data_IF_868527234377
#
_entry.id   IF_868527234377
#
_cell.length_a   1.000
_cell.length_b   1.000
_cell.length_c   1.000
_cell.angle_alpha   90.00
_cell.angle_beta   90.00
_cell.angle_gamma   90.00
#
_symmetry.space_group_name_H-M   'P 1'
#
loop_
_entity.id
_entity.type
_entity.pdbx_description
1 polymer ?
#
# COMPACT_ATOMS: atom_id res chain seq x y z
N UNK A 1 -25.07 1.01 -76.48
CA UNK A 1 -24.65 -0.38 -77.51
C UNK A 1 -24.57 -1.02 -76.67
N UNK A 2 -25.56 -1.61 -76.11
CA UNK A 2 -25.73 -3.01 -77.10
C UNK A 2 -25.15 -4.19 -76.59
N UNK A 3 -25.76 -5.18 -75.81
CA UNK A 3 -26.47 -6.42 -76.01
C UNK A 3 -25.63 -7.38 -76.18
N UNK A 4 -25.98 -8.55 -75.13
CA UNK A 4 -26.99 -9.92 -74.44
C UNK A 4 -26.42 -10.76 -73.93
N UNK A 5 -26.31 -11.26 -72.95
CA UNK A 5 -27.84 -12.49 -72.84
C UNK A 5 -27.40 -13.98 -73.10
N UNK A 6 -27.96 -15.00 -72.96
CA UNK A 6 -28.74 -16.36 -72.43
C UNK A 6 -26.71 -17.23 -72.20
N UNK A 7 -27.72 -18.31 -71.54
CA UNK A 7 -28.26 -18.91 -71.15
C UNK A 7 -28.02 -20.04 -70.46
N UNK A 8 -29.06 -20.45 -69.64
CA UNK A 8 -29.28 -21.93 -68.75
C UNK A 8 -28.49 -23.44 -68.91
N UNK A 9 -27.91 -23.77 -68.25
CA UNK A 9 -27.84 -25.55 -67.99
C UNK A 9 -27.88 -26.05 -67.06
N UNK A 10 -29.17 -26.62 -65.80
CA UNK A 10 -29.30 -27.47 -65.33
C UNK A 10 -28.34 -28.47 -65.01
N UNK A 11 -27.57 -28.94 -64.15
CA UNK A 11 -27.33 -30.38 -63.84
C UNK A 11 -26.93 -30.85 -62.25
N UNK A 12 -27.60 -31.17 -61.45
CA UNK A 12 -27.85 -32.00 -60.26
C UNK A 12 -26.52 -32.65 -60.18
N UNK A 13 -25.58 -32.55 -59.11
CA UNK A 13 -25.22 -34.08 -58.59
C UNK A 13 -24.94 -33.96 -57.19
N UNK A 14 -25.64 -34.86 -56.51
CA UNK A 14 -25.56 -34.97 -55.36
C UNK A 14 -24.39 -35.34 -54.83
N UNK A 15 -23.18 -35.20 -54.09
CA UNK A 15 -22.24 -35.54 -53.07
C UNK A 15 -21.86 -35.24 -52.03
N UNK A 16 -22.36 -36.18 -51.18
CA UNK A 16 -22.15 -36.25 -49.40
C UNK A 16 -21.55 -35.27 -49.08
N UNK A 17 -21.79 -34.39 -48.21
CA UNK A 17 -21.17 -33.86 -47.26
C UNK A 17 -21.03 -34.40 -45.47
N UNK A 18 -19.76 -35.01 -45.60
CA UNK A 18 -18.74 -35.43 -44.42
C UNK A 18 -19.26 -34.41 -43.43
N UNK A 19 -20.13 -34.44 -42.62
CA UNK A 19 -19.95 -33.71 -41.55
C UNK A 19 -19.14 -34.44 -40.09
N UNK A 20 -17.93 -34.35 -40.17
CA UNK A 20 -17.57 -35.02 -38.77
C UNK A 20 -17.85 -34.01 -38.07
N UNK A 21 -18.89 -34.46 -37.60
CA UNK A 21 -19.04 -33.80 -35.78
C UNK A 21 -18.19 -34.54 -34.73
N UNK A 22 -17.34 -33.95 -34.60
CA UNK A 22 -16.12 -34.19 -33.56
C UNK A 22 -17.06 -34.36 -32.61
N UNK A 23 -17.57 -35.17 -32.13
CA UNK A 23 -18.05 -36.27 -31.06
C UNK A 23 -16.89 -35.70 -29.80
N UNK A 24 -17.19 -34.80 -28.77
CA UNK A 24 -16.24 -34.43 -27.88
C UNK A 24 -16.87 -35.41 -26.92
N UNK A 25 -15.93 -36.88 -26.53
CA UNK A 25 -16.17 -38.02 -25.40
C UNK A 25 -16.82 -37.39 -24.39
N UNK A 26 -17.81 -38.10 -23.65
CA UNK A 26 -18.56 -37.71 -22.55
C UNK A 26 -17.63 -37.42 -21.33
N UNK A 27 -16.58 -37.88 -21.20
CA UNK A 27 -15.56 -37.85 -19.87
C UNK A 27 -14.98 -36.16 -20.72
N UNK A 28 -14.87 -35.37 -21.72
CA UNK A 28 -14.33 -34.51 -21.86
C UNK A 28 -15.57 -33.26 -21.81
N UNK A 29 -16.86 -33.47 -21.87
CA UNK A 29 -18.07 -32.80 -20.99
C UNK A 29 -17.89 -32.68 -19.69
N UNK A 30 -17.90 -33.96 -19.41
CA UNK A 30 -17.78 -34.35 -17.43
C UNK A 30 -16.91 -33.51 -16.77
N UNK A 31 -15.45 -33.23 -17.60
CA UNK A 31 -14.32 -32.83 -17.12
C UNK A 31 -15.03 -30.78 -17.14
N UNK A 32 -15.01 -30.43 -18.33
CA UNK A 32 -15.78 -29.16 -18.52
C UNK A 32 -16.76 -28.99 -17.01
N UNK A 33 -17.88 -29.34 -16.96
CA UNK A 33 -18.57 -29.32 -16.17
C UNK A 33 -18.07 -29.53 -14.60
N UNK A 34 -17.72 -30.53 -14.19
CA UNK A 34 -16.51 -30.11 -12.82
C UNK A 34 -15.63 -28.95 -12.65
N UNK A 35 -14.86 -28.35 -13.50
CA UNK A 35 -14.53 -27.21 -14.04
C UNK A 35 -15.16 -25.92 -13.72
N UNK A 36 -16.65 -25.94 -13.73
CA UNK A 36 -17.08 -25.07 -13.44
C UNK A 36 -18.00 -25.23 -11.69
N UNK A 37 -17.83 -26.04 -10.94
CA UNK A 37 -18.40 -26.20 -9.38
C UNK A 37 -17.21 -26.11 -9.37
N UNK A 38 -16.21 -25.36 -9.33
CA UNK A 38 -15.72 -24.42 -8.50
C UNK A 38 -15.50 -22.82 -7.84
N UNK A 39 -16.36 -22.35 -7.05
CA UNK A 39 -16.98 -20.95 -7.25
C UNK A 39 -15.75 -20.21 -7.06
N UNK A 40 -15.94 -19.46 -8.12
CA UNK A 40 -15.18 -17.95 -7.97
C UNK A 40 -15.20 -16.95 -6.56
N UNK A 41 -14.11 -17.04 -6.02
CA UNK A 41 -14.21 -16.44 -4.34
C UNK A 41 -13.79 -14.61 -4.74
N UNK A 42 -14.84 -14.19 -4.79
CA UNK A 42 -14.25 -12.29 -4.87
C UNK A 42 -13.28 -11.83 -3.64
N UNK A 43 -12.68 -11.00 -3.95
CA UNK A 43 -11.86 -10.25 -3.25
C UNK A 43 -11.37 -8.79 -3.49
N UNK A 44 -11.50 -7.80 -2.62
CA UNK A 44 -10.87 -6.74 -2.95
C UNK A 44 -10.19 -6.26 -2.20
N UNK A 45 -8.58 -6.35 -3.12
CA UNK A 45 -7.35 -6.03 -2.07
C UNK A 45 -6.75 -4.33 -2.61
N UNK A 46 -6.97 -3.59 -1.62
CA UNK A 46 -6.00 -2.15 -1.84
C UNK A 46 -4.65 -1.74 -0.95
N UNK A 47 -3.38 -1.47 -1.93
CA UNK A 47 -2.89 -1.96 -1.23
C UNK A 47 -1.38 -0.87 -1.21
N UNK A 48 -1.29 -0.17 -0.22
CA UNK A 48 0.07 0.92 -0.44
C UNK A 48 1.64 0.03 -0.24
N UNK A 49 2.52 -0.02 -1.18
CA UNK A 49 3.48 -0.46 -1.34
C UNK A 49 4.30 0.26 -0.37
N UNK A 50 4.26 0.72 1.01
CA UNK A 50 5.19 1.74 1.55
C UNK A 50 6.61 1.15 1.73
N UNK A 51 8.39 1.48 1.86
CA UNK A 51 9.26 1.54 2.00
C UNK A 51 9.55 0.35 3.25
N UNK A 52 8.60 1.21 4.59
CA UNK A 52 8.87 0.37 5.68
C UNK A 52 8.02 -0.62 6.32
N UNK A 53 6.38 -0.22 5.77
CA UNK A 53 5.55 -0.83 5.50
C UNK A 53 4.46 -1.22 4.60
N UNK A 54 3.77 -2.13 4.26
CA UNK A 54 2.68 -2.41 3.19
C UNK A 54 1.79 -2.23 4.02
N UNK A 55 1.02 -1.18 3.58
CA UNK A 55 -0.47 -0.97 4.78
C UNK A 55 -1.41 -1.60 3.40
N UNK A 56 -2.74 -2.74 3.87
CA UNK A 56 -3.25 -3.17 2.82
C UNK A 56 -4.88 -2.86 3.42
N UNK A 57 -5.71 -2.87 2.81
CA UNK A 57 -7.02 -3.16 3.05
C UNK A 57 -7.67 -4.57 2.31
N UNK A 58 -7.83 -5.24 2.96
CA UNK A 58 -8.50 -6.86 2.71
C UNK A 58 -10.05 -6.94 2.94
N UNK A 59 -10.90 -7.43 1.80
CA UNK A 59 -12.04 -7.08 1.94
C UNK A 59 -12.93 -6.08 3.25
N UNK A 60 -12.29 -5.56 3.02
CA UNK A 60 -12.61 -4.07 4.37
C UNK A 60 -11.33 -4.15 5.63
N UNK A 61 -10.95 -5.28 5.75
CA UNK A 61 -10.70 -5.30 7.11
C UNK A 61 -8.68 -4.11 7.15
N UNK A 62 -8.47 -3.68 7.88
CA UNK A 62 -7.07 -3.22 7.32
C UNK A 62 -5.94 -3.41 8.49
N UNK A 63 -5.19 -3.72 7.51
CA UNK A 63 -3.62 -4.27 7.99
C UNK A 63 -2.45 -3.92 7.46
N UNK A 64 -1.34 -4.37 8.48
CA UNK A 64 -0.20 -3.44 7.91
C UNK A 64 0.90 -4.98 8.16
N UNK A 65 1.81 -5.20 7.05
CA UNK A 65 3.15 -5.73 7.36
C UNK A 65 4.61 -4.75 6.74
N UNK A 66 5.66 -5.77 7.84
CA UNK A 66 6.72 -4.96 7.54
C UNK A 66 7.01 -5.51 6.05
N UNK A 67 7.69 -4.23 5.29
CA UNK A 67 8.39 -4.49 3.79
C UNK A 67 9.62 -5.41 3.68
N UNK A 68 9.38 -6.51 4.15
CA UNK A 68 10.46 -7.59 4.14
C UNK A 68 10.01 -8.38 3.98
N UNK A 69 10.67 -9.46 3.03
CA UNK A 69 10.77 -10.87 2.84
C UNK A 69 12.03 -11.82 2.65
N UNK A 70 11.92 -12.64 2.98
CA UNK A 70 12.90 -13.98 3.35
C UNK A 70 12.41 -14.82 1.97
N UNK A 71 13.27 -15.61 1.29
CA UNK A 71 13.00 -16.74 0.52
C UNK A 71 13.68 -17.61 1.13
N UNK A 72 13.00 -18.74 1.44
CA UNK A 72 13.60 -20.01 2.46
C UNK A 72 14.18 -21.23 1.48
N UNK A 73 15.21 -22.17 2.09
CA UNK A 73 15.24 -23.39 1.56
C UNK A 73 14.71 -24.51 2.55
N UNK A 74 14.03 -25.02 2.04
CA UNK A 74 12.80 -26.23 2.96
C UNK A 74 11.25 -25.69 3.14
N UNK A 75 11.12 -26.53 4.22
CA UNK A 75 9.28 -26.89 4.65
C UNK A 75 9.30 -24.73 5.03
N UNK A 76 7.76 -24.53 4.56
CA UNK A 76 7.38 -23.14 5.63
C UNK A 76 7.00 -23.53 6.70
N UNK A 77 7.25 -22.72 7.91
CA UNK A 77 7.18 -22.55 9.48
C UNK A 77 5.78 -23.26 9.31
N UNK A 78 5.07 -23.96 9.79
CA UNK A 78 3.94 -24.32 10.14
C UNK A 78 2.83 -22.96 11.25
N UNK A 79 1.68 -22.30 11.01
CA UNK A 79 0.84 -21.45 11.42
C UNK A 79 1.68 -20.47 11.64
N UNK A 80 2.49 -19.87 11.13
CA UNK A 80 3.11 -18.46 11.08
C UNK A 80 2.16 -17.79 9.63
N UNK A 81 1.86 -16.72 9.62
CA UNK A 81 1.31 -15.73 8.56
C UNK A 81 2.62 -15.29 7.79
N UNK A 82 1.96 -14.65 6.70
CA UNK A 82 2.69 -14.39 5.34
C UNK A 82 3.61 -15.54 4.90
N UNK A 83 3.39 -16.52 5.07
CA UNK A 83 4.40 -18.32 4.74
C UNK A 83 3.12 -18.25 3.19
N UNK A 84 4.15 -18.70 2.57
CA UNK A 84 3.45 -19.31 0.86
C UNK A 84 4.67 -19.83 0.29
N UNK A 85 4.39 -20.47 -0.68
CA UNK A 85 4.89 -20.99 -1.68
C UNK A 85 4.44 -20.20 -3.23
N UNK A 86 5.55 -19.90 -3.85
CA UNK A 86 5.11 -19.06 -5.46
C UNK A 86 6.58 -19.28 -5.84
N UNK A 87 6.06 -19.96 -7.28
CA UNK A 87 6.73 -20.22 -8.56
C UNK A 87 8.13 -21.09 -7.77
N UNK A 88 7.83 -22.33 -7.37
CA UNK A 88 8.63 -23.37 -6.79
C UNK A 88 9.96 -22.66 -5.46
N UNK A 89 8.99 -21.84 -5.25
CA UNK A 89 10.19 -20.92 -3.85
C UNK A 89 9.07 -20.68 -2.73
N UNK A 90 9.57 -20.54 -1.53
CA UNK A 90 9.28 -20.71 -0.43
C UNK A 90 9.56 -19.12 0.35
N UNK A 91 8.58 -18.42 0.66
CA UNK A 91 8.43 -17.13 1.02
C UNK A 91 7.93 -16.96 2.71
N UNK A 92 8.58 -15.92 3.10
CA UNK A 92 8.33 -15.36 4.16
C UNK A 92 8.45 -13.67 4.19
N UNK A 93 6.98 -13.39 4.80
CA UNK A 93 7.01 -11.49 4.55
C UNK A 93 6.78 -10.79 5.62
N UNK A 94 7.06 -10.17 6.05
CA UNK A 94 6.71 -9.43 7.50
C UNK A 94 7.24 -9.56 8.24
N UNK A 95 7.10 -9.59 9.68
CA UNK A 95 7.76 -10.11 11.04
C UNK A 95 8.41 -11.75 11.03
N UNK A 96 7.52 -12.23 10.88
CA UNK A 96 7.86 -13.90 10.64
C UNK A 96 9.27 -13.79 9.95
N UNK A 97 10.02 -13.18 9.16
CA UNK A 97 11.35 -12.90 8.79
C UNK A 97 12.35 -13.06 9.49
N UNK A 98 12.21 -12.03 10.70
CA UNK A 98 12.87 -12.35 11.84
C UNK A 98 13.32 -13.94 12.61
N UNK A 99 12.58 -15.01 12.46
CA UNK A 99 12.22 -16.67 13.07
C UNK A 99 12.94 -17.58 12.05
N UNK A 100 13.06 -17.10 10.81
CA UNK A 100 13.57 -18.01 9.87
C UNK A 100 15.15 -17.35 9.25
N UNK A 101 15.89 -18.27 8.54
CA UNK A 101 17.31 -18.33 7.95
C UNK A 101 16.98 -18.15 6.90
N UNK A 102 17.25 -16.82 5.61
CA UNK A 102 17.52 -16.54 4.73
C UNK A 102 18.37 -14.97 4.80
N UNK A 103 18.33 -14.82 3.77
CA UNK A 103 18.98 -13.38 2.89
C UNK A 103 17.65 -12.48 2.92
N UNK A 104 17.15 -11.39 3.92
CA UNK A 104 16.63 -10.46 4.27
C UNK A 104 16.33 -9.87 3.15
N UNK A 105 15.58 -9.17 2.13
CA UNK A 105 15.18 -8.41 1.34
C UNK A 105 13.95 -7.48 2.01
N UNK A 106 14.50 -6.00 1.56
CA UNK A 106 14.13 -5.24 1.91
C UNK A 106 13.01 -4.52 0.49
N UNK A 107 12.00 -3.81 0.96
CA UNK A 107 11.32 -3.14 -0.19
C UNK A 107 11.83 -2.04 -0.48
N UNK A 108 12.92 -1.49 -1.19
CA UNK A 108 13.48 -0.36 -1.89
C UNK A 108 12.94 0.32 -3.27
N UNK A 109 13.31 0.95 -3.09
CA UNK A 109 12.19 2.22 -4.58
C UNK A 109 12.43 0.90 -5.61
N UNK A 110 13.69 0.28 -6.07
CA UNK A 110 13.70 -0.66 -7.35
C UNK A 110 13.01 -1.71 -6.94
N UNK A 111 13.02 -2.19 -5.81
CA UNK A 111 12.32 -3.86 -5.11
C UNK A 111 11.12 -3.55 -5.31
N UNK A 112 10.35 -2.70 -5.05
CA UNK A 112 9.01 -2.06 -5.01
C UNK A 112 7.69 -3.37 -6.60
N UNK A 113 8.31 -2.79 -7.40
CA UNK A 113 7.69 -3.13 -8.47
C UNK A 113 8.25 -4.39 -8.90
N UNK A 114 9.68 -4.62 -9.20
CA UNK A 114 10.28 -5.59 -9.61
C UNK A 114 9.80 -6.72 -8.47
N UNK A 115 9.38 -7.00 -7.68
CA UNK A 115 8.67 -8.06 -6.07
C UNK A 115 7.52 -7.22 -5.77
N UNK A 116 6.36 -6.86 -6.41
CA UNK A 116 5.00 -6.79 -6.44
C UNK A 116 4.16 -8.30 -6.25
N UNK A 117 4.76 -9.00 -6.96
CA UNK A 117 4.35 -10.49 -7.00
C UNK A 117 4.01 -10.73 -5.44
N UNK A 118 5.46 -10.85 -4.74
CA UNK A 118 5.49 -11.35 -3.61
C UNK A 118 4.95 -10.09 -2.53
N UNK A 119 4.46 -9.00 -2.37
CA UNK A 119 4.49 -8.38 -1.64
C UNK A 119 2.71 -8.45 -1.90
N UNK A 120 2.04 -8.44 -3.00
CA UNK A 120 1.06 -8.92 -2.67
C UNK A 120 0.48 -9.95 -2.39
N UNK A 121 1.20 -10.96 -2.85
CA UNK A 121 0.71 -12.47 -2.32
C UNK A 121 1.17 -12.78 -0.49
N UNK A 122 2.31 -11.87 0.01
CA UNK A 122 2.39 -11.48 1.45
C UNK A 122 1.32 -10.69 2.06
N UNK A 123 0.76 -9.59 1.51
CA UNK A 123 -0.46 -9.31 2.14
C UNK A 123 -1.89 -10.06 2.10
N UNK A 124 -1.87 -11.09 1.13
CA UNK A 124 -3.08 -12.03 0.85
C UNK A 124 -2.81 -13.00 2.29
N UNK A 125 -1.46 -13.53 2.69
CA UNK A 125 -1.21 -14.51 2.95
C UNK A 125 -0.59 -14.22 4.68
N UNK A 126 -0.69 -12.26 4.62
CA UNK A 126 -0.36 -12.50 6.14
C UNK A 126 -1.43 -11.98 7.13
N UNK A 127 -3.24 -11.56 6.68
CA UNK A 127 -4.14 -11.57 6.80
C UNK A 127 -4.50 -12.98 6.98
N UNK A 128 -4.41 -13.75 8.15
CA UNK A 128 -4.61 -15.39 8.50
C UNK A 128 -6.03 -15.68 8.31
N UNK A 129 -6.93 -14.56 8.40
CA UNK A 129 -8.47 -14.84 8.78
C UNK A 129 -8.67 -15.16 7.60
N UNK A 130 -8.92 -14.09 6.72
CA UNK A 130 -9.39 -14.03 5.65
C UNK A 130 -8.84 -15.65 4.66
N UNK A 131 -8.15 -15.80 4.14
CA UNK A 131 -7.23 -17.29 3.59
C UNK A 131 -7.68 -18.38 4.44
N UNK A 132 -7.88 -18.30 5.66
CA UNK A 132 -8.19 -19.32 7.15
C UNK A 132 -9.44 -19.65 6.81
N UNK A 133 -10.51 -18.39 7.20
CA UNK A 133 -12.31 -19.30 6.66
C UNK A 133 -12.15 -19.34 5.64
N UNK A 134 -11.52 -19.58 4.40
CA UNK A 134 -11.64 -20.30 2.77
C UNK A 134 -11.55 -21.40 3.20
N UNK A 135 -10.38 -21.72 3.94
CA UNK A 135 -10.16 -23.16 3.85
C UNK A 135 -10.78 -23.65 4.87
N UNK A 136 -11.32 -23.53 5.84
CA UNK A 136 -12.48 -24.08 7.29
C UNK A 136 -13.97 -24.11 6.40
N UNK A 137 -14.42 -23.53 5.53
CA UNK A 137 -15.44 -23.93 4.96
C UNK A 137 -15.29 -25.64 4.21
N UNK A 138 -16.60 -25.97 4.64
CA UNK A 138 -16.93 -27.10 4.51
C UNK A 138 -17.03 -27.42 2.58
N UNK A 139 -17.15 -26.21 1.70
CA UNK A 139 -17.11 -26.21 0.78
C UNK A 139 -16.17 -26.59 0.03
N UNK A 140 -14.72 -25.80 0.52
CA UNK A 140 -13.26 -25.98 0.21
C UNK A 140 -12.43 -27.21 0.44
N UNK A 141 -12.91 -27.25 2.18
CA UNK A 141 -11.87 -28.50 3.20
C UNK A 141 -11.92 -29.66 2.09
N UNK A 142 -12.31 -30.27 1.46
CA UNK A 142 -12.35 -31.92 0.84
C UNK A 142 -12.05 -31.57 -0.62
N UNK A 143 -11.79 -30.54 -1.49
CA UNK A 143 -11.19 -30.49 -2.76
C UNK A 143 -10.56 -30.36 -3.03
N UNK A 144 -9.52 -31.39 -4.27
CA UNK A 144 -8.09 -31.68 -4.55
C UNK A 144 -8.01 -30.48 -5.45
N UNK A 145 -9.18 -29.64 -6.01
CA UNK A 145 -9.04 -28.25 -7.11
C UNK A 145 -8.46 -27.37 -6.42
N UNK A 146 -7.37 -26.38 -7.27
CA UNK A 146 -7.47 -25.24 -6.17
C UNK A 146 -8.38 -24.17 -6.15
N UNK A 147 -8.33 -23.36 -5.38
CA UNK A 147 -9.57 -22.54 -4.99
C UNK A 147 -9.03 -21.34 -6.22
N UNK A 148 -10.25 -20.97 -6.34
CA UNK A 148 -10.48 -19.64 -7.19
C UNK A 148 -10.21 -18.59 -6.58
N UNK A 149 -9.66 -17.37 -6.86
CA UNK A 149 -9.61 -16.00 -6.25
C UNK A 149 -9.84 -14.64 -7.46
N UNK A 150 -10.90 -14.33 -7.72
CA UNK A 150 -11.00 -12.92 -8.18
C UNK A 150 -10.79 -11.66 -7.41
N UNK A 151 -9.63 -11.20 -7.35
CA UNK A 151 -9.30 -9.72 -7.35
C UNK A 151 -9.67 -8.92 -7.70
N UNK A 152 -9.94 -7.66 -7.29
CA UNK A 152 -10.21 -6.69 -7.92
C UNK A 152 -8.96 -5.39 -6.75
N UNK A 153 -8.09 -5.15 -7.84
CA UNK A 153 -6.92 -4.83 -6.77
C UNK A 153 -6.83 -3.03 -7.53
N UNK A 154 -6.31 -2.56 -5.99
CA UNK A 154 -5.69 -0.68 -5.96
C UNK A 154 -4.63 -0.94 -5.67
N UNK A 155 -3.87 0.17 -6.26
CA UNK A 155 -2.40 0.29 -5.93
C UNK A 155 -2.25 1.95 -5.75
N UNK A 156 -1.44 1.78 -4.44
CA UNK A 156 -0.87 3.33 -3.77
C UNK A 156 0.72 3.66 -3.81
N UNK A 157 0.92 4.76 -4.13
CA UNK A 157 2.27 4.65 -4.17
C UNK A 157 2.95 3.79 -5.19
N UNK A 158 2.12 3.95 -6.31
CA UNK A 158 3.24 3.43 -7.46
C UNK A 158 2.94 4.40 -8.72
N UNK A 159 4.14 4.45 -9.20
CA UNK A 159 3.82 5.62 -10.06
C UNK A 159 2.53 4.96 -11.63
N UNK A 160 1.81 5.66 -11.96
CA UNK A 160 0.88 5.41 -13.05
C UNK A 160 1.49 5.41 -14.28
N UNK A 161 2.44 5.79 -14.72
CA UNK A 161 3.35 5.71 -15.86
C UNK A 161 3.89 4.54 -15.72
N UNK A 162 3.79 3.70 -15.11
CA UNK A 162 4.38 2.30 -15.27
C UNK A 162 2.87 1.02 -15.20
N UNK A 163 1.88 1.42 -15.15
CA UNK A 163 0.45 0.40 -15.50
C UNK A 163 0.71 -0.57 -16.45
N UNK A 164 1.62 -0.58 -17.08
CA UNK A 164 1.93 -1.52 -18.18
C UNK A 164 2.77 -2.77 -17.89
N UNK A 165 3.74 -2.17 -16.94
CA UNK A 165 4.27 -2.72 -16.52
C UNK A 165 4.15 -3.43 -15.19
N UNK A 166 3.63 -2.79 -14.31
CA UNK A 166 2.75 -3.70 -12.93
C UNK A 166 1.71 -4.17 -13.76
N UNK A 167 0.79 -4.22 -14.69
CA UNK A 167 -0.12 -5.08 -15.20
C UNK A 167 0.35 -6.62 -15.46
N UNK A 168 1.71 -6.10 -16.62
CA UNK A 168 2.72 -7.03 -16.54
C UNK A 168 2.59 -8.27 -15.39
N UNK A 169 3.80 -7.71 -14.39
CA UNK A 169 3.97 -8.60 -13.24
C UNK A 169 2.53 -9.26 -12.46
N UNK A 170 1.28 -8.49 -12.26
CA UNK A 170 0.73 -8.93 -11.65
C UNK A 170 -0.30 -10.23 -12.49
N UNK A 171 -0.62 -9.93 -13.94
CA UNK A 171 -0.78 -11.46 -14.48
C UNK A 171 -0.02 -12.41 -14.77
N UNK A 172 1.46 -12.08 -14.00
CA UNK A 172 2.54 -12.94 -14.13
C UNK A 172 1.96 -14.49 -12.66
N UNK A 173 1.09 -13.97 -11.98
CA UNK A 173 0.79 -14.60 -10.37
C UNK A 173 -0.79 -15.36 -11.14
N UNK A 174 0.01 -16.17 -11.54
CA UNK A 174 -1.37 -17.58 -11.72
C UNK A 174 -2.07 -17.98 -10.53
N UNK A 175 -0.78 -17.97 -9.92
CA UNK A 175 -1.20 -18.77 -8.27
C UNK A 175 -0.60 -18.97 -7.36
N UNK A 176 -0.68 -19.45 -6.40
CA UNK A 176 0.24 -19.57 -4.92
C UNK A 176 -0.38 -20.98 -4.20
N UNK A 177 1.02 -21.51 -3.21
CA UNK A 177 0.26 -22.62 -2.37
C UNK A 177 0.11 -21.78 -0.37
N UNK A 178 -0.65 -22.01 -0.23
CA UNK A 178 -1.06 -21.85 1.54
C UNK A 178 -1.54 -22.77 2.02
N UNK A 179 -0.37 -23.18 3.29
CA UNK A 179 -0.99 -23.95 3.65
C UNK A 179 -1.26 -25.55 3.23
N UNK A 180 -0.34 -25.75 2.47
CA UNK A 180 -0.56 -26.92 1.87
C UNK A 180 -1.81 -26.82 1.08
N UNK A 181 -2.28 -25.35 0.24
CA UNK A 181 -3.29 -25.65 -0.44
C UNK A 181 -3.05 -24.69 -1.64
N UNK A 182 -3.61 -25.25 -2.80
CA UNK A 182 -3.10 -24.66 -4.49
C UNK A 182 -4.42 -23.47 -3.96
N UNK A 183 -3.82 -22.04 -4.73
CA UNK A 183 -5.12 -21.51 -4.77
C UNK A 183 -4.57 -20.55 -6.44
N UNK A 184 -5.51 -20.55 -7.29
CA UNK A 184 -5.51 -19.39 -8.24
C UNK A 184 -5.57 -18.39 -8.74
N UNK A 185 -5.32 -17.22 -8.84
CA UNK A 185 -5.52 -15.78 -9.08
C UNK A 185 -5.79 -15.51 -10.37
N UNK A 186 -6.87 -14.54 -10.44
CA UNK A 186 -7.79 -13.62 -11.88
C UNK A 186 -8.02 -12.37 -11.50
N UNK A 187 -6.55 -11.11 -11.58
CA UNK A 187 -7.06 -9.76 -11.82
C UNK A 187 -8.20 -8.89 -12.51
N UNK A 188 -9.19 -9.02 -11.82
CA UNK A 188 -10.44 -7.93 -13.15
C UNK A 188 -10.37 -7.36 -13.58
N UNK A 189 -9.85 -5.97 -12.53
CA UNK A 189 -9.59 -4.73 -13.15
C UNK A 189 -8.34 -3.89 -13.78
N UNK A 190 -7.16 -4.92 -13.89
CA UNK A 190 -5.74 -4.24 -14.75
C UNK A 190 -6.01 -3.60 -16.37
N UNK A 191 -7.33 -3.38 -16.73
CA UNK A 191 -7.67 -3.10 -17.99
C UNK A 191 -8.36 -1.86 -17.51
N UNK A 192 -8.89 -1.42 -16.04
CA UNK A 192 -8.81 -0.16 -16.05
C UNK A 192 -7.87 0.80 -15.00
N UNK A 193 -8.32 1.84 -14.48
CA UNK A 193 -7.23 3.02 -13.46
C UNK A 193 -7.57 1.27 -12.15
N UNK A 194 -6.27 1.23 -11.54
CA UNK A 194 -5.95 0.50 -10.73
C UNK A 194 -4.90 1.27 -9.75
N UNK A 195 -4.19 1.67 -10.51
CA UNK A 195 -3.13 2.87 -10.11
C UNK A 195 -3.26 4.39 -9.30
N UNK A 196 -2.96 4.60 -8.17
CA UNK A 196 -3.20 5.43 -7.70
C UNK A 196 -2.61 6.24 -6.85
N UNK A 197 -2.02 7.48 -6.69
CA UNK A 197 -0.85 8.44 -6.40
C UNK A 197 -1.07 7.91 -4.74
N UNK A 198 -0.03 8.48 -4.10
CA UNK A 198 0.41 8.68 -2.63
C UNK A 198 -0.22 9.57 -2.12
N UNK A 199 -1.21 9.11 -0.85
CA UNK A 199 -1.80 10.13 -0.11
C UNK A 199 -3.44 10.31 -0.66
N UNK A 200 -3.51 9.90 -2.01
CA UNK A 200 -4.79 10.17 -2.65
C UNK A 200 -5.77 9.72 -2.12
N UNK A 201 -6.02 8.44 -0.91
CA UNK A 201 -6.75 7.85 -0.40
C UNK A 201 -6.82 8.64 0.68
N UNK A 202 -6.22 9.90 1.44
CA UNK A 202 -6.25 10.67 2.51
C UNK A 202 -6.92 12.26 1.84
N UNK A 203 -6.84 11.95 0.69
CA UNK A 203 -7.33 13.28 -0.40
C UNK A 203 -8.75 12.55 0.10
N UNK A 204 -9.27 11.39 -0.49
CA UNK A 204 -10.77 10.82 -0.84
C UNK A 204 -11.21 11.31 0.96
N UNK A 205 -10.51 10.26 1.72
CA UNK A 205 -11.69 10.82 3.19
C UNK A 205 -11.33 12.42 3.58
N UNK A 206 -10.01 13.25 3.39
CA UNK A 206 -10.43 14.91 3.65
C UNK A 206 -11.13 15.86 2.89
N UNK A 207 -11.68 15.31 1.37
CA UNK A 207 -12.90 15.60 0.80
C UNK A 207 -14.04 15.53 1.51
N UNK A 208 -14.43 14.15 2.15
CA UNK A 208 -15.68 13.97 3.16
C UNK A 208 -15.82 15.25 4.38
N UNK A 209 -14.25 15.66 4.68
CA UNK A 209 -14.82 16.50 5.88
C UNK A 209 -14.18 17.67 5.27
N UNK A 210 -14.00 18.58 4.08
CA UNK A 210 -13.35 19.89 4.19
C UNK A 210 -15.07 20.67 4.33
N UNK A 211 -14.18 21.65 4.99
CA UNK A 211 -15.48 22.61 5.62
C UNK A 211 -15.65 23.50 4.27
N UNK A 212 -17.04 23.84 4.44
CA UNK A 212 -18.10 24.76 3.12
C UNK A 212 -17.06 26.32 2.63
N UNK A 213 -17.13 25.89 1.45
CA UNK A 213 -16.44 27.33 0.86
C UNK A 213 -14.99 27.39 -0.21
N UNK A 214 -13.89 25.94 0.97
CA UNK A 214 -13.25 25.48 0.33
C UNK A 214 -13.20 24.92 -1.05
N UNK A 215 -12.59 25.28 -2.07
CA UNK A 215 -11.92 24.99 -3.48
C UNK A 215 -10.85 24.30 -3.49
N UNK A 216 -9.30 24.21 -2.59
CA UNK A 216 -8.51 23.35 -3.06
C UNK A 216 -8.15 23.20 -1.48
N UNK A 217 -7.21 22.44 -1.66
CA UNK A 217 -6.57 21.48 -0.39
C UNK A 217 -5.52 20.66 -0.62
N UNK A 218 -4.56 20.48 0.12
CA UNK A 218 -3.43 19.55 0.11
C UNK A 218 -3.58 18.54 1.24
N UNK A 219 -2.63 17.51 0.64
CA UNK A 219 -2.37 16.24 2.05
C UNK A 219 -1.03 16.53 2.30
N UNK A 220 -0.63 16.50 3.17
CA UNK A 220 1.12 16.63 3.64
C UNK A 220 1.38 15.19 4.53
N UNK A 221 1.95 14.15 3.66
CA UNK A 221 2.22 13.04 4.08
C UNK A 221 3.74 12.86 4.26
N UNK A 222 3.82 12.68 5.69
CA UNK A 222 5.35 12.14 6.30
C UNK A 222 5.41 10.79 6.51
N UNK A 223 6.05 10.31 5.01
CA UNK A 223 6.27 8.66 5.21
C UNK A 223 7.80 8.46 5.47
N UNK A 224 8.11 7.48 5.44
CA UNK A 224 9.66 6.78 6.43
C UNK A 224 10.96 7.07 5.35
N UNK A 225 10.44 7.71 3.98
CA UNK A 225 11.32 8.05 3.08
C UNK A 225 11.48 9.73 2.71
N UNK A 226 10.17 10.09 2.70
CA UNK A 226 9.67 11.26 2.18
C UNK A 226 9.00 11.91 2.86
N UNK A 227 8.99 13.07 2.76
CA UNK A 227 7.90 14.19 2.79
C UNK A 227 7.17 14.87 1.60
N UNK A 228 5.88 14.63 1.50
CA UNK A 228 5.13 14.86 -0.02
C UNK A 228 4.02 15.73 0.14
N UNK A 229 4.17 16.81 -0.11
CA UNK A 229 2.45 17.82 -0.20
C UNK A 229 2.10 17.39 -2.11
N UNK A 230 0.47 17.33 -1.76
CA UNK A 230 0.05 17.32 -3.11
C UNK A 230 -1.11 17.62 -2.93
N UNK A 231 -1.12 18.91 -3.88
CA UNK A 231 -2.61 20.14 -3.91
C UNK A 231 -3.45 19.31 -4.92
N UNK A 232 -5.01 19.03 -4.28
CA UNK A 232 -5.92 19.19 -5.19
C UNK A 232 -7.22 20.17 -5.33
N UNK A 233 -7.63 20.32 -6.33
CA UNK A 233 -8.69 20.54 -6.19
C UNK A 233 -10.17 19.91 -6.33
N UNK A 234 -11.19 20.64 -5.99
CA UNK A 234 -12.68 19.81 -5.85
C UNK A 234 -13.22 19.39 -7.19
N UNK A 235 -13.15 18.07 -7.25
CA UNK A 235 -14.01 17.65 -8.73
C UNK A 235 -15.57 17.81 -8.09
N UNK A 236 -16.16 17.58 -8.84
CA UNK A 236 -17.34 16.96 -8.99
C UNK A 236 -17.84 15.76 -7.99
N UNK A 237 -16.56 14.31 -8.31
CA UNK A 237 -16.71 13.49 -7.53
C UNK A 237 -15.78 13.02 -6.97
N UNK A 238 -14.45 13.56 -7.68
CA UNK A 238 -13.32 13.20 -7.13
C UNK A 238 -12.33 14.02 -7.12
N UNK A 239 -11.41 14.12 -5.43
CA UNK A 239 -9.97 15.01 -5.83
C UNK A 239 -9.52 14.70 -7.17
N UNK A 240 -8.91 16.04 -7.77
CA UNK A 240 -7.85 16.17 -8.82
C UNK A 240 -6.52 16.39 -8.20
N UNK A 241 -5.51 16.19 -8.67
CA UNK A 241 -4.05 16.10 -8.44
C UNK A 241 -4.23 17.72 -9.26
N UNK A 242 -3.69 18.50 -8.72
CA UNK A 242 -3.52 19.83 -9.15
C UNK A 242 -1.82 19.98 -9.30
N UNK A 243 -1.13 19.54 -8.24
CA UNK A 243 0.54 19.79 -8.22
C UNK A 243 0.69 18.96 -7.34
N UNK A 244 2.39 18.23 -7.01
CA UNK A 244 2.86 17.65 -6.22
C UNK A 244 4.49 18.09 -6.17
N UNK A 245 4.96 17.90 -4.88
CA UNK A 245 6.07 18.32 -4.32
C UNK A 245 6.44 16.92 -3.27
N UNK A 246 8.18 16.73 -3.34
CA UNK A 246 8.02 15.50 -2.52
C UNK A 246 10.02 15.98 -2.76
N UNK A 247 10.16 16.00 -0.91
CA UNK A 247 11.80 15.80 -0.43
C UNK A 247 12.06 14.95 -0.39
N UNK A 248 12.76 14.18 -1.47
CA UNK A 248 13.44 12.50 -1.13
C UNK A 248 14.42 12.83 -0.35
N UNK A 249 13.99 11.52 0.82
CA UNK A 249 15.36 11.81 1.98
C UNK A 249 14.93 12.27 3.11
N UNK A 250 13.68 13.33 3.11
CA UNK A 250 12.88 14.03 4.10
C UNK A 250 12.33 13.31 4.51
N UNK A 251 11.90 11.76 4.71
CA UNK A 251 10.62 11.60 5.56
C UNK A 251 11.60 11.35 6.75
N UNK A 252 10.42 10.36 7.96
CA UNK A 252 10.90 9.94 9.33
C UNK A 252 12.17 9.01 9.33
N UNK A 253 13.01 8.41 8.67
CA UNK A 253 14.55 8.10 8.58
C UNK A 253 15.50 9.38 8.59
N UNK A 254 15.35 10.48 7.97
CA UNK A 254 16.42 11.32 8.32
C UNK A 254 15.85 12.32 9.62
N UNK A 255 14.64 12.69 9.69
CA UNK A 255 14.21 13.11 10.86
C UNK A 255 14.88 12.28 11.77
N UNK A 256 14.52 11.03 12.55
CA UNK A 256 15.20 10.17 13.29
C UNK A 256 16.06 10.11 12.90
N UNK A 257 17.53 10.27 12.00
CA UNK A 257 18.71 10.41 12.02
C UNK A 257 19.31 11.86 12.73
N UNK A 258 18.33 13.26 12.55
CA UNK A 258 18.72 14.05 13.36
C UNK A 258 18.37 14.57 14.66
N UNK A 259 17.26 14.08 15.29
CA UNK A 259 17.34 13.61 16.37
C UNK A 259 18.26 12.70 17.00
N UNK A 260 18.64 11.95 16.48
CA UNK A 260 20.08 10.76 17.07
C UNK A 260 21.16 11.72 17.36
N UNK A 261 21.39 12.79 16.37
CA UNK A 261 22.25 13.59 16.24
C UNK A 261 22.48 14.63 17.23
N UNK A 262 21.13 15.06 17.72
CA UNK A 262 20.81 16.35 19.13
C UNK A 262 20.90 15.81 20.37
N UNK A 263 20.41 14.26 20.65
CA UNK A 263 20.64 13.27 21.10
C UNK A 263 22.13 12.80 21.95
N UNK A 264 22.90 12.86 20.77
CA UNK A 264 23.92 12.81 21.29
C UNK A 264 24.94 13.56 21.49
N UNK A 265 24.01 14.78 21.62
CA UNK A 265 25.14 16.23 22.54
C UNK A 265 24.54 16.33 23.89
N UNK A 266 23.88 15.60 24.62
CA UNK A 266 22.82 15.39 25.47
C UNK A 266 23.84 14.36 26.24
N UNK A 267 23.92 14.69 27.59
CA UNK A 267 24.53 13.60 28.71
C UNK A 267 23.51 12.89 28.93
N UNK A 268 22.24 12.20 27.71
CA UNK A 268 21.33 11.13 28.05
C UNK A 268 22.72 9.55 27.70
N UNK A 269 23.05 9.56 28.21
CA UNK A 269 24.58 8.87 27.80
C UNK A 269 23.81 6.95 28.17
N UNK A 270 24.67 6.20 27.29
CA UNK A 270 24.01 4.81 27.69
C UNK A 270 24.57 4.27 25.92
N UNK A 271 25.52 2.95 26.27
CA UNK A 271 26.08 2.32 24.73
C UNK A 271 25.32 1.93 24.07
N UNK A 272 24.04 1.92 23.84
CA UNK A 272 22.95 1.09 23.10
C UNK A 272 21.97 2.46 22.20
N UNK A 273 22.05 3.55 22.22
CA UNK A 273 21.47 4.31 21.17
C UNK A 273 20.86 3.84 19.66
N UNK A 274 19.94 4.10 19.17
CA UNK A 274 19.88 2.91 18.20
C UNK A 274 18.46 4.64 16.90
N UNK A 275 18.38 4.01 15.93
CA UNK A 275 17.23 4.79 15.23
C UNK A 275 16.11 3.80 15.53
N UNK A 276 16.01 2.85 16.17
CA UNK A 276 14.68 1.83 16.17
C UNK A 276 14.13 2.44 17.70
N UNK A 277 15.20 2.61 18.80
CA UNK A 277 14.72 3.34 19.94
C UNK A 277 13.50 4.53 20.08
N UNK A 278 14.32 5.28 19.22
CA UNK A 278 13.96 6.69 19.09
C UNK A 278 12.54 6.60 18.17
N UNK A 279 12.27 5.38 16.86
CA UNK A 279 10.88 5.13 16.44
C UNK A 279 10.13 4.70 18.01
N UNK A 280 10.67 3.78 18.47
CA UNK A 280 10.07 3.21 19.48
C UNK A 280 9.26 4.37 20.50
N UNK A 281 10.12 5.63 21.19
CA UNK A 281 10.27 6.73 22.02
C UNK A 281 9.26 7.76 21.08
N UNK A 282 9.48 7.23 20.29
CA UNK A 282 8.51 8.29 19.23
C UNK A 282 6.89 7.88 19.09
N UNK A 283 6.87 6.83 18.90
CA UNK A 283 5.50 5.77 18.98
C UNK A 283 5.07 6.02 20.37
N UNK A 284 5.64 5.94 21.68
CA UNK A 284 4.81 6.11 23.13
C UNK A 284 5.11 7.80 23.56
N UNK A 285 5.10 8.35 22.46
CA UNK A 285 4.98 9.96 22.81
C UNK A 285 3.20 10.46 23.16
N UNK A 286 3.41 10.98 24.21
CA UNK A 286 1.88 11.61 25.15
C UNK A 286 2.18 12.81 24.95
N UNK A 287 0.98 13.45 25.19
CA UNK A 287 0.79 14.91 25.68
C UNK A 287 1.20 14.87 27.49
N UNK A 288 2.04 16.13 27.49
CA UNK A 288 1.63 16.37 29.00
C UNK A 288 1.31 17.67 29.32
N UNK A 289 1.35 18.05 30.73
CA UNK A 289 0.69 19.35 31.15
C UNK A 289 1.75 20.27 30.95
N UNK A 290 3.02 19.60 30.64
CA UNK A 290 3.83 20.78 30.58
C UNK A 290 4.80 20.99 28.86
N UNK A 291 3.83 19.68 27.97
CA UNK A 291 3.92 19.45 26.69
C UNK A 291 3.94 18.54 26.02
N UNK A 292 5.42 17.19 26.21
CA UNK A 292 5.43 16.05 25.53
C UNK A 292 6.41 15.53 26.44
N UNK A 293 5.75 14.30 26.74
CA UNK A 293 6.93 13.29 27.41
C UNK A 293 7.01 12.25 25.56
N UNK A 294 8.34 12.36 25.48
CA UNK A 294 8.74 11.19 24.37
C UNK A 294 9.92 10.38 25.39
N UNK A 295 8.98 8.80 25.80
CA UNK A 295 9.64 8.03 26.86
C UNK A 295 11.28 7.41 26.06
N UNK A 296 12.72 7.56 26.26
CA UNK A 296 13.39 7.00 25.67
C UNK A 296 14.00 5.61 26.13
N UNK A 297 14.58 4.50 26.26
CA UNK A 297 15.16 3.79 27.32
C UNK A 297 16.33 3.64 26.97
N UNK A 298 17.11 3.82 28.17
CA UNK A 298 18.92 3.94 27.67
C UNK A 298 18.81 3.33 29.39
N UNK A 299 20.03 2.14 29.71
CA UNK A 299 20.41 1.83 30.57
C UNK A 299 19.90 1.68 31.93
N UNK A 300 18.54 0.66 31.15
CA UNK A 300 17.42 0.10 32.48
C UNK A 300 16.62 2.03 33.10
N UNK A 301 16.88 2.80 32.70
CA UNK A 301 15.95 4.05 32.96
C UNK A 301 15.20 4.49 31.76
N UNK A 302 14.26 5.19 32.01
CA UNK A 302 13.58 5.91 31.07
C UNK A 302 13.93 7.77 31.11
N UNK A 303 13.95 8.40 29.72
CA UNK A 303 14.34 9.58 30.04
C UNK A 303 13.45 10.16 28.85
N UNK A 304 12.90 11.55 29.47
CA UNK A 304 12.24 12.49 28.38
C UNK A 304 13.35 12.82 27.32
N UNK A 305 13.28 12.67 25.76
CA UNK A 305 13.66 13.65 25.04
C UNK A 305 13.09 14.65 24.28
N UNK A 306 12.03 14.88 24.82
CA UNK A 306 10.89 15.96 23.91
C UNK A 306 12.27 16.52 23.38
N UNK A 307 12.99 17.83 23.99
CA UNK A 307 13.92 18.56 24.03
C UNK A 307 14.53 18.16 22.49
N UNK A 308 15.50 17.19 22.55
CA UNK A 308 16.20 16.85 21.45
C UNK A 308 15.67 16.21 20.25
N UNK A 309 13.86 16.12 20.70
CA UNK A 309 13.12 15.52 19.06
C UNK A 309 12.97 16.94 18.54
N UNK A 310 12.72 18.38 19.13
CA UNK A 310 12.37 19.39 18.88
C UNK A 310 13.41 20.28 18.06
N UNK A 311 15.08 19.80 18.54
CA UNK A 311 16.34 20.13 18.29
C UNK A 311 16.53 19.42 17.15
N UNK A 312 16.14 18.22 16.73
CA UNK A 312 16.65 17.34 15.55
C UNK A 312 15.56 17.62 14.45
N UNK A 313 14.14 18.32 14.64
CA UNK A 313 13.21 18.95 13.80
C UNK A 313 13.38 19.89 13.45
N UNK A 314 14.20 21.05 14.15
CA UNK A 314 14.72 22.02 13.44
C UNK A 314 15.61 21.78 12.65
N UNK A 315 16.78 20.97 13.07
CA UNK A 315 17.89 20.40 12.32
C UNK A 315 17.69 19.92 10.76
N UNK A 316 16.37 18.86 10.87
CA UNK A 316 15.87 18.36 9.89
C UNK A 316 14.91 19.30 8.71
N UNK A 317 14.86 20.65 9.09
CA UNK A 317 14.01 21.70 8.36
C UNK A 317 15.30 22.41 8.00
N UNK A 318 16.12 23.00 8.46
CA UNK A 318 17.34 23.90 8.45
C UNK A 318 18.29 22.80 7.12
N UNK A 319 18.58 21.48 7.44
CA UNK A 319 19.63 21.27 6.47
C UNK A 319 18.74 20.14 5.21
N UNK A 320 18.02 20.67 4.98
CA UNK A 320 16.81 19.74 3.79
C UNK A 320 15.91 21.31 2.97
N UNK A 321 16.60 21.72 2.17
CA UNK A 321 15.99 23.25 1.28
C UNK A 321 14.64 22.48 0.75
N UNK A 322 14.22 21.22 0.42
CA UNK A 322 12.79 20.61 -0.34
C UNK A 322 12.05 20.45 0.65
N UNK A 323 12.40 20.16 2.14
CA UNK A 323 11.40 20.21 3.28
C UNK A 323 10.84 21.71 3.47
N UNK A 324 11.73 22.69 3.90
CA UNK A 324 11.22 23.75 4.34
C UNK A 324 10.57 25.09 2.76
N UNK A 325 10.89 24.27 1.20
CA UNK A 325 9.93 24.56 0.48
C UNK A 325 8.68 23.97 0.58
N UNK A 326 8.59 22.67 0.69
CA UNK A 326 7.29 21.96 1.51
C UNK A 326 6.28 22.76 2.42
N UNK A 327 7.04 23.21 3.38
CA UNK A 327 6.71 23.79 4.49
C UNK A 327 6.01 25.04 3.69
N UNK A 328 6.81 25.81 3.19
CA UNK A 328 6.79 27.25 3.37
C UNK A 328 5.45 27.51 1.87
N UNK A 329 5.20 26.18 0.96
CA UNK A 329 4.06 26.25 0.24
C UNK A 329 2.72 25.47 0.74
N UNK A 330 2.78 25.12 1.92
CA UNK A 330 1.76 24.36 2.98
C UNK A 330 1.61 25.70 3.65
N UNK A 331 1.90 26.52 4.10
CA UNK A 331 1.81 28.15 4.62
C UNK A 331 0.81 28.81 3.47
N UNK A 332 1.25 28.68 2.33
CA UNK A 332 0.91 29.55 1.42
C UNK A 332 -0.65 28.95 0.94
N UNK A 333 -0.95 28.10 1.06
CA UNK A 333 -2.08 27.09 1.04
C UNK A 333 -3.07 27.55 1.65
N UNK A 334 -2.80 27.79 3.00
CA UNK A 334 -3.24 28.19 3.97
C UNK A 334 -3.70 29.48 4.23
N UNK A 335 -2.68 30.57 3.57
CA UNK A 335 -2.79 31.75 3.28
C UNK A 335 -3.69 31.97 2.36
N UNK A 336 -3.92 31.58 1.36
CA UNK A 336 -5.11 31.55 0.03
C UNK A 336 -6.37 30.83 0.23
N UNK A 337 -6.91 30.84 1.87
CA UNK A 337 -7.88 30.02 2.41
C UNK A 337 -8.13 28.40 1.75
N UNK A 338 -7.03 27.24 1.47
CA UNK A 338 -6.82 26.14 1.21
C UNK A 338 -7.01 25.54 2.84
N UNK A 339 -7.31 24.04 2.44
CA UNK A 339 -7.07 23.65 4.08
C UNK A 339 -5.97 22.18 3.41
N UNK A 340 -5.15 21.93 4.27
CA UNK A 340 -4.13 21.35 4.77
C UNK A 340 -4.18 20.02 5.70
N UNK A 341 -3.91 18.75 4.91
CA UNK A 341 -4.94 17.35 5.74
C UNK A 341 -3.47 16.82 5.94
N UNK A 342 -2.80 16.86 7.66
CA UNK A 342 -1.52 15.45 7.79
C UNK A 342 -1.63 14.40 7.86
N UNK A 343 -0.71 13.93 6.91
CA UNK A 343 -1.07 12.08 6.96
C UNK A 343 0.37 11.32 7.06
N UNK A 344 0.20 10.12 6.97
CA UNK A 344 1.78 9.41 7.16
C UNK A 344 2.12 9.07 8.57
N UNK A 345 3.14 8.00 8.71
CA UNK A 345 3.33 7.34 10.28
C UNK A 345 4.56 8.38 10.78
N UNK A 346 4.85 9.73 10.12
CA UNK A 346 5.37 10.69 11.42
C UNK A 346 4.05 11.62 11.81
N UNK A 347 3.03 11.75 11.17
CA UNK A 347 1.75 12.35 11.85
C UNK A 347 1.18 11.86 13.41
N UNK A 348 1.83 10.00 13.37
CA UNK A 348 1.16 9.35 14.46
C UNK A 348 1.83 10.32 15.73
N UNK A 349 3.42 10.31 15.64
CA UNK A 349 3.63 11.64 16.57
C UNK A 349 2.89 12.50 17.01
N UNK A 350 2.48 13.10 18.47
CA UNK A 350 2.03 13.96 18.63
C UNK A 350 3.12 15.10 18.39
N UNK A 351 4.26 15.22 19.12
CA UNK A 351 5.17 16.07 18.91
C UNK A 351 5.51 16.37 17.49
N UNK A 352 6.01 15.69 16.76
CA UNK A 352 6.19 15.95 15.35
C UNK A 352 4.86 16.50 14.49
N UNK A 353 3.67 16.05 14.65
CA UNK A 353 2.49 16.73 14.66
C UNK A 353 2.54 18.49 14.62
N UNK A 354 2.76 18.74 16.52
CA UNK A 354 2.23 19.79 16.51
C UNK A 354 3.17 20.62 16.41
N UNK A 355 4.26 20.59 16.16
CA UNK A 355 5.91 21.04 15.73
C UNK A 355 5.64 21.20 14.43
N UNK A 356 5.42 20.55 13.72
CA UNK A 356 5.44 20.48 11.74
C UNK A 356 3.91 21.25 11.72
N UNK A 357 2.59 21.54 12.06
CA UNK A 357 2.01 22.41 12.02
C UNK A 357 2.01 23.62 12.71
N UNK A 358 2.34 24.06 13.84
CA UNK A 358 2.89 25.52 14.10
C UNK A 358 4.03 26.20 13.43
N UNK A 359 4.62 25.37 12.54
CA UNK A 359 5.78 25.75 11.60
C UNK A 359 4.80 26.22 10.34
N UNK A 360 3.78 25.35 9.76
CA UNK A 360 3.15 25.53 8.96
C UNK A 360 1.92 27.14 9.40
N UNK A 361 1.29 27.15 10.34
CA UNK A 361 0.65 27.96 10.51
C UNK A 361 0.64 28.84 11.34
N UNK A 362 2.30 29.24 11.77
CA UNK A 362 2.99 30.70 12.17
C UNK A 362 2.23 31.91 11.38
N UNK A 363 1.95 32.19 12.87
CA UNK A 363 0.83 33.96 12.24
C UNK A 363 -0.67 33.55 11.39
N UNK A 364 -0.78 32.44 11.15
CA UNK A 364 -1.90 32.15 10.25
C UNK A 364 -2.87 31.38 11.42
N UNK A 365 -4.51 31.67 11.27
CA UNK A 365 -5.40 30.83 12.02
C UNK A 365 -5.24 29.36 11.49
N UNK A 366 -5.21 28.87 12.63
CA UNK A 366 -4.74 27.36 12.24
C UNK A 366 -5.97 26.61 12.10
N UNK A 367 -7.18 27.02 11.76
CA UNK A 367 -8.60 26.29 11.51
C UNK A 367 -8.38 25.11 10.59
N UNK A 368 -7.66 25.47 9.38
CA UNK A 368 -7.67 24.58 8.32
C UNK A 368 -6.55 23.95 7.88
N UNK A 369 -5.36 23.44 9.26
CA UNK A 369 -4.77 22.76 9.38
C UNK A 369 -4.96 21.76 10.14
N UNK A 370 -4.78 20.14 9.71
CA UNK A 370 -5.56 18.84 11.03
C UNK A 370 -4.47 17.76 10.30
N UNK A 371 -4.49 17.25 11.37
CA UNK A 371 -3.84 15.54 11.58
C UNK A 371 -5.01 14.58 11.04
N UNK A 372 -5.09 14.04 10.32
CA UNK A 372 -6.44 12.67 9.71
C UNK A 372 -6.23 12.13 10.81
N UNK A 373 -7.79 11.09 11.38
CA UNK A 373 -7.98 10.60 12.10
C UNK A 373 -7.01 9.31 11.70
N UNK A 374 -6.05 8.39 12.44
CA UNK A 374 -5.22 7.30 11.93
C UNK A 374 -4.22 7.68 10.98
N UNK A 375 -3.40 8.78 10.85
CA UNK A 375 -2.77 9.06 9.79
C UNK A 375 -1.62 8.12 8.84
N UNK A 376 -1.36 6.81 9.75
CA UNK A 376 -0.67 6.17 9.43
C UNK A 376 -1.34 4.81 8.16
N UNK A 377 -2.83 4.89 8.10
CA UNK A 377 -2.98 3.93 7.12
C UNK A 377 -4.53 4.91 6.85
N UNK A 378 -4.73 5.93 6.78
CA UNK A 378 -5.76 6.70 6.17
C UNK A 378 -5.43 6.56 4.49
N UNK A 379 -4.28 6.68 3.78
CA UNK A 379 -4.15 6.30 2.28
C UNK A 379 -4.66 4.86 2.35
N UNK A 380 -5.30 4.02 2.90
CA UNK A 380 -5.50 2.57 2.43
C UNK A 380 -6.79 3.24 2.68
N UNK A 381 -7.28 3.23 3.86
CA UNK A 381 -8.64 3.28 4.33
C UNK A 381 -9.63 4.27 3.89
N UNK A 382 -9.16 5.19 3.09
CA UNK A 382 -9.62 6.36 2.38
C UNK A 382 -9.93 6.27 0.76
N UNK A 383 -8.98 5.19 0.71
CA UNK A 383 -10.15 4.47 -0.74
C UNK A 383 -11.24 3.90 -0.38
N UNK A 384 -11.81 3.09 0.52
CA UNK A 384 -13.22 2.96 0.37
C UNK A 384 -14.34 4.35 -0.08
N UNK A 385 -13.70 5.16 -0.11
CA UNK A 385 -14.66 6.57 -0.64
C UNK A 385 -14.37 6.57 -2.29
N UNK A 386 -13.78 5.80 -2.92
CA UNK A 386 -12.98 5.49 -4.60
C UNK A 386 -14.45 4.60 -5.07
#
# INVERSE_FOLDING_TARGET
MNFEANGISTQQTSEAMNTTENQQTPLSKVKALKAYNNPLIDCSLILDAGSKRIKFLLNGYESTIESVYKEIKGDLPSGMSGCFSYKNKNYVVGRGCESVLGELVEAQKDNKIKKLDVWVLGALTSDSDFLDDILEDKRNRYKTKPIRLSINIKLLSLSSNRQGDISKILNTIEGFNYRGRDFTIEFKNLKSEFIYSEGYGAALSAKNSLPDGITNFAVLDLGGGTLTLTSYGIGRRLPKVLSRSVASGGGMQNLASQIFVSLNKTDIGGETKSLNSIFEALKACKADNDGFLVPYRVGGRTENIAESVVDGLGNWIADNPSIADILTKSSQILVSGGAIYCTGGGFASGIIADKIIQNITNGISSGNCEVLENPHIINVSGMKYL
#
